data_IF_284027992582
#
_entry.id   IF_284027992582
#
_cell.length_a   1.000
_cell.length_b   1.000
_cell.length_c   1.000
_cell.angle_alpha   90.00
_cell.angle_beta   90.00
_cell.angle_gamma   90.00
#
_symmetry.space_group_name_H-M   'P 1'
#
loop_
_entity.id
_entity.type
_entity.pdbx_description
1 polymer ?
#
# COMPACT_ATOMS: atom_id res chain seq x y z
N UNK A 1 -36.93 26.61 30.93
CA UNK A 1 -37.01 25.65 30.08
C UNK A 1 -37.15 25.99 28.69
N UNK A 2 -35.70 26.12 28.29
CA UNK A 2 -34.81 25.16 27.88
C UNK A 2 -35.04 24.84 26.50
N UNK A 3 -33.54 24.41 25.82
CA UNK A 3 -33.70 23.44 25.00
C UNK A 3 -33.76 24.09 23.24
N UNK A 4 -32.40 25.10 23.21
CA UNK A 4 -31.61 24.85 21.92
C UNK A 4 -30.65 23.53 21.50
N UNK A 5 -31.31 22.72 20.43
CA UNK A 5 -30.20 21.55 19.81
C UNK A 5 -29.48 21.98 19.04
N UNK A 6 -28.39 22.04 18.81
CA UNK A 6 -27.19 22.31 17.37
C UNK A 6 -27.42 21.03 16.66
N UNK A 7 -27.33 21.18 15.38
CA UNK A 7 -26.86 20.15 14.49
C UNK A 7 -25.36 19.41 14.52
N UNK A 8 -24.86 18.10 14.20
CA UNK A 8 -23.53 17.98 14.22
C UNK A 8 -22.68 18.32 13.54
N UNK A 9 -21.76 19.50 13.83
CA UNK A 9 -20.60 19.58 13.12
C UNK A 9 -19.93 19.26 12.18
N UNK A 10 -19.34 19.45 11.06
CA UNK A 10 -18.32 18.93 10.30
C UNK A 10 -17.24 19.08 11.32
N UNK A 11 -16.49 17.87 11.86
CA UNK A 11 -15.02 18.05 12.41
C UNK A 11 -14.27 18.07 11.45
N UNK A 12 -13.66 18.97 11.12
CA UNK A 12 -12.49 19.13 10.71
C UNK A 12 -11.40 18.89 11.35
N UNK A 13 -10.83 17.88 10.83
CA UNK A 13 -9.38 17.43 12.02
C UNK A 13 -8.14 18.12 11.94
N UNK A 14 -8.06 19.28 12.20
CA UNK A 14 -6.97 20.45 12.21
C UNK A 14 -6.90 20.32 13.96
N UNK A 15 -5.94 20.15 13.97
CA UNK A 15 -4.78 20.51 15.02
C UNK A 15 -4.46 19.47 16.11
N UNK A 16 -4.01 17.98 15.29
CA UNK A 16 -3.19 17.20 16.50
C UNK A 16 -1.33 17.32 16.65
N UNK A 17 -1.04 18.26 16.15
CA UNK A 17 0.73 18.40 16.11
C UNK A 17 1.14 20.00 16.44
N UNK A 18 -0.38 21.02 16.56
CA UNK A 18 0.69 22.27 17.51
C UNK A 18 1.06 22.07 18.51
N UNK A 19 2.61 22.35 18.87
CA UNK A 19 3.14 22.43 19.85
C UNK A 19 4.29 21.73 20.33
N UNK A 20 4.68 20.85 19.88
CA UNK A 20 5.59 19.61 20.08
C UNK A 20 7.30 20.64 20.41
N UNK A 21 7.38 21.84 19.75
CA UNK A 21 8.71 21.73 19.57
C UNK A 21 8.30 23.23 20.46
N UNK A 22 8.76 23.99 21.40
CA UNK A 22 9.10 25.14 22.19
C UNK A 22 9.72 25.73 21.95
N UNK A 23 9.48 26.83 22.54
CA UNK A 23 10.08 28.10 22.51
C UNK A 23 11.99 28.01 22.25
N UNK A 24 12.34 27.47 23.26
CA UNK A 24 13.72 27.20 23.34
C UNK A 24 14.17 25.59 22.12
N UNK A 25 13.74 24.78 22.09
CA UNK A 25 14.11 23.92 20.72
C UNK A 25 13.85 24.49 19.43
N UNK A 26 12.48 25.10 19.32
CA UNK A 26 13.09 26.31 17.74
C UNK A 26 14.19 26.79 17.72
N UNK A 27 14.69 27.64 19.01
CA UNK A 27 15.53 28.55 18.80
C UNK A 27 16.69 27.63 19.00
N UNK A 28 16.77 25.90 19.45
CA UNK A 28 17.97 25.43 19.04
C UNK A 28 18.03 24.80 17.73
N UNK A 29 16.50 24.67 16.83
CA UNK A 29 16.69 23.76 15.40
C UNK A 29 17.19 25.86 14.52
N UNK A 30 16.94 26.98 15.06
CA UNK A 30 17.51 28.08 13.89
C UNK A 30 18.79 28.02 14.03
N UNK A 31 19.09 28.31 15.33
CA UNK A 31 20.47 28.37 15.06
C UNK A 31 21.51 27.10 14.34
N UNK A 32 21.18 25.83 14.84
CA UNK A 32 22.03 24.90 14.56
C UNK A 32 21.72 24.82 13.21
N UNK A 33 20.72 24.80 12.35
CA UNK A 33 20.44 24.91 10.72
C UNK A 33 21.21 25.71 10.53
N UNK A 34 21.32 27.30 11.13
CA UNK A 34 22.04 28.34 10.10
C UNK A 34 23.43 27.92 10.06
N UNK A 35 24.22 27.08 11.25
CA UNK A 35 25.50 26.61 11.27
C UNK A 35 25.37 25.49 10.07
N UNK A 36 24.47 24.62 9.93
CA UNK A 36 24.66 23.37 9.24
C UNK A 36 24.46 23.50 7.32
N UNK A 37 23.38 24.69 6.91
CA UNK A 37 23.27 25.34 5.88
C UNK A 37 24.59 26.88 5.43
N UNK A 38 24.77 27.16 6.32
CA UNK A 38 25.68 28.43 6.43
C UNK A 38 25.06 29.53 5.45
N UNK A 39 23.46 29.58 5.81
CA UNK A 39 22.27 30.39 6.15
C UNK A 39 21.27 30.14 6.66
N UNK A 40 20.20 31.28 7.01
CA UNK A 40 19.20 31.77 7.61
C UNK A 40 18.16 30.01 7.04
N UNK A 41 17.22 29.76 7.57
CA UNK A 41 16.17 29.15 7.08
C UNK A 41 15.27 29.81 6.67
N UNK A 42 14.16 29.72 5.85
CA UNK A 42 13.18 30.44 5.51
C UNK A 42 11.85 30.21 6.33
N UNK A 43 10.80 30.42 6.93
CA UNK A 43 9.84 30.92 7.30
C UNK A 43 9.01 29.07 6.98
N UNK A 44 8.94 28.94 5.77
CA UNK A 44 8.73 27.69 4.96
C UNK A 44 9.65 26.48 4.82
N UNK A 45 10.72 26.51 5.09
CA UNK A 45 11.81 25.86 5.58
C UNK A 45 11.61 25.19 7.06
N UNK A 46 11.41 26.46 8.15
CA UNK A 46 11.32 26.15 9.05
C UNK A 46 9.66 25.72 10.09
N UNK A 47 8.51 26.03 8.90
CA UNK A 47 7.75 25.76 9.40
C UNK A 47 7.39 23.87 8.61
N UNK A 48 7.98 23.48 7.37
CA UNK A 48 7.87 21.85 7.31
C UNK A 48 9.28 21.34 7.91
N UNK A 49 10.17 21.74 8.78
CA UNK A 49 11.18 20.65 9.71
C UNK A 49 10.22 21.06 11.01
N UNK A 50 9.29 21.93 11.69
CA UNK A 50 8.62 21.78 12.58
C UNK A 50 7.47 20.67 12.38
N UNK A 51 6.83 20.23 11.66
CA UNK A 51 5.90 19.91 11.25
C UNK A 51 6.49 18.27 10.89
N UNK A 52 7.97 17.97 10.42
CA UNK A 52 8.51 17.11 10.31
C UNK A 52 8.53 16.27 11.43
N UNK A 53 9.17 17.05 12.29
CA UNK A 53 9.77 17.04 13.93
C UNK A 53 8.35 16.50 14.87
N UNK A 54 7.53 17.21 14.56
CA UNK A 54 6.14 16.75 15.21
C UNK A 54 5.70 15.73 14.93
N UNK A 55 5.66 15.46 13.45
CA UNK A 55 5.06 14.06 12.70
C UNK A 55 6.30 12.86 13.67
N UNK A 56 7.83 12.69 13.39
CA UNK A 56 8.42 12.04 13.80
C UNK A 56 8.31 11.39 15.44
N UNK A 57 8.09 12.82 16.00
CA UNK A 57 7.94 12.65 17.56
C UNK A 57 6.77 11.77 17.47
N UNK A 58 5.31 12.36 16.73
CA UNK A 58 4.13 11.03 17.10
C UNK A 58 4.48 9.70 16.87
N UNK A 59 4.48 9.60 15.61
CA UNK A 59 4.87 8.37 15.04
C UNK A 59 6.21 7.30 16.23
N UNK A 60 7.01 8.05 16.50
CA UNK A 60 7.67 7.42 17.32
C UNK A 60 7.14 6.91 18.65
N UNK A 61 6.08 7.35 19.05
CA UNK A 61 5.28 6.63 20.42
C UNK A 61 4.97 5.16 20.26
N UNK A 62 4.72 4.74 18.74
CA UNK A 62 3.89 3.81 18.23
C UNK A 62 5.14 2.77 17.54
N UNK A 63 5.94 3.37 16.89
CA UNK A 63 7.01 2.48 16.31
C UNK A 63 8.57 3.12 16.20
N UNK A 64 9.22 2.54 17.27
CA UNK A 64 10.46 2.69 17.19
C UNK A 64 11.46 3.65 16.48
N UNK A 65 10.88 4.73 15.70
CA UNK A 65 11.60 5.26 14.36
C UNK A 65 13.19 5.89 14.45
N UNK A 66 13.60 5.96 15.78
CA UNK A 66 14.67 7.08 15.90
C UNK A 66 15.00 6.70 17.16
N UNK A 67 16.44 6.55 17.61
CA UNK A 67 17.20 5.89 18.85
C UNK A 67 16.52 6.64 20.02
N UNK A 68 15.92 8.07 20.02
CA UNK A 68 15.14 8.63 20.93
C UNK A 68 14.01 9.38 20.27
N UNK A 69 12.87 9.83 21.19
CA UNK A 69 11.65 10.29 20.86
C UNK A 69 11.99 12.27 21.67
N UNK A 70 13.38 12.36 22.33
CA UNK A 70 13.35 13.63 22.86
C UNK A 70 13.34 14.12 21.96
N UNK A 71 12.70 15.74 21.66
CA UNK A 71 12.84 16.51 21.19
C UNK A 71 14.18 17.15 20.40
N UNK A 72 15.09 17.49 21.58
CA UNK A 72 16.69 18.00 21.12
C UNK A 72 17.51 17.00 20.45
N UNK A 73 17.03 15.93 20.79
CA UNK A 73 18.44 14.62 20.50
C UNK A 73 17.64 14.48 18.62
N UNK A 74 16.11 14.75 18.71
CA UNK A 74 15.76 14.36 17.43
C UNK A 74 16.37 15.87 16.16
N UNK A 75 16.38 17.01 17.06
CA UNK A 75 16.95 18.17 16.60
C UNK A 75 18.55 18.11 15.75
N UNK A 76 19.31 17.51 16.82
CA UNK A 76 20.39 17.52 16.28
C UNK A 76 20.67 16.16 15.88
N UNK A 77 20.29 14.85 16.07
CA UNK A 77 21.05 13.61 15.28
C UNK A 77 19.72 13.16 13.97
N UNK A 78 18.80 14.00 13.91
CA UNK A 78 18.30 13.82 12.76
C UNK A 78 18.29 14.79 11.98
N UNK A 79 18.10 15.89 12.22
CA UNK A 79 17.64 17.04 11.27
C UNK A 79 19.00 17.94 11.14
N UNK A 80 19.75 18.29 11.85
CA UNK A 80 21.06 18.92 11.95
C UNK A 80 21.84 18.22 11.09
N UNK A 81 22.16 16.88 11.64
CA UNK A 81 22.98 16.10 10.44
C UNK A 81 22.98 15.75 9.07
N UNK A 82 21.38 15.87 9.01
CA UNK A 82 20.97 15.63 7.39
C UNK A 82 21.06 16.87 6.99
N UNK A 83 21.18 18.09 7.35
CA UNK A 83 21.43 19.68 6.98
C UNK A 83 22.78 19.29 6.03
N UNK A 84 24.07 18.94 6.82
CA UNK A 84 25.20 19.21 6.32
C UNK A 84 25.55 18.40 5.26
N UNK A 85 24.61 17.36 4.94
CA UNK A 85 24.80 16.61 3.50
C UNK A 85 23.91 17.81 2.68
N UNK A 86 22.89 18.25 2.85
CA UNK A 86 22.08 19.22 1.64
C UNK A 86 23.45 20.70 1.48
N UNK A 87 24.74 20.66 2.84
CA UNK A 87 25.43 21.69 2.14
C UNK A 87 26.73 21.18 1.46
N UNK A 88 27.11 19.75 1.31
CA UNK A 88 27.81 19.25 1.14
C UNK A 88 27.49 19.02 -0.71
N UNK A 89 26.24 18.51 -0.54
CA UNK A 89 25.56 18.19 -2.07
C UNK A 89 25.59 19.41 -2.84
N UNK A 90 25.85 21.13 -2.72
CA UNK A 90 25.89 22.11 -3.36
C UNK A 90 24.51 22.29 -3.58
N UNK A 91 24.04 21.27 -4.44
CA UNK A 91 22.31 21.07 -5.32
C UNK A 91 21.80 20.33 -4.64
N UNK A 92 20.54 20.40 -4.35
CA UNK A 92 19.59 19.33 -3.97
C UNK A 92 19.05 18.54 -5.47
N UNK A 93 19.69 17.42 -5.77
CA UNK A 93 19.72 16.50 -6.83
C UNK A 93 17.68 16.48 -7.15
N UNK A 94 17.32 16.38 -7.95
CA UNK A 94 15.56 16.52 -8.64
C UNK A 94 15.36 15.08 -8.00
N UNK A 95 15.98 14.07 -8.20
CA UNK A 95 16.17 13.13 -7.34
C UNK A 95 17.00 12.56 -6.46
N UNK A 96 16.42 12.08 -4.81
CA UNK A 96 17.27 11.86 -3.94
C UNK A 96 16.32 10.31 -3.86
N UNK A 97 17.64 9.16 -3.52
CA UNK A 97 17.04 8.26 -3.12
C UNK A 97 17.56 7.91 -1.88
N UNK A 98 16.72 7.82 -0.34
CA UNK A 98 17.28 7.57 0.95
C UNK A 98 16.99 6.62 1.46
N UNK A 99 18.34 5.78 1.78
CA UNK A 99 18.39 4.14 2.21
C UNK A 99 19.00 4.37 3.06
N UNK A 100 18.97 3.99 4.75
CA UNK A 100 18.65 3.93 6.00
C UNK A 100 17.89 2.98 7.20
N UNK A 101 18.41 2.80 7.76
CA UNK A 101 17.52 2.04 8.87
C UNK A 101 16.87 2.85 10.21
N UNK A 102 17.15 4.48 9.84
CA UNK A 102 16.35 5.68 10.68
C UNK A 102 15.35 6.34 9.74
N UNK A 103 15.02 7.35 10.28
CA UNK A 103 13.56 7.80 10.15
C UNK A 103 13.78 8.39 8.24
N UNK A 104 14.43 8.30 7.80
CA UNK A 104 15.23 8.35 6.09
C UNK A 104 14.18 7.37 4.99
N UNK A 105 13.37 7.68 4.44
CA UNK A 105 12.05 6.92 4.09
C UNK A 105 11.09 6.57 4.83
N UNK A 106 9.75 6.24 5.29
CA UNK A 106 9.31 5.69 6.19
C UNK A 106 8.78 3.81 5.41
N UNK A 107 9.47 3.42 5.83
CA UNK A 107 8.76 1.94 5.13
C UNK A 107 7.15 1.98 5.06
N UNK A 108 7.15 1.55 4.13
CA UNK A 108 5.23 1.77 3.96
C UNK A 108 4.82 0.39 4.87
N UNK A 109 4.27 1.25 5.44
CA UNK A 109 3.24 0.55 6.43
C UNK A 109 2.57 -0.73 6.16
N UNK A 110 2.98 -1.79 6.32
CA UNK A 110 2.65 -3.13 5.52
C UNK A 110 1.75 -4.15 6.97
N UNK A 111 0.33 -4.38 6.77
CA UNK A 111 -0.40 -5.57 7.30
C UNK A 111 -0.14 -6.80 6.58
N UNK A 112 0.28 -8.07 7.17
CA UNK A 112 0.69 -9.37 6.89
C UNK A 112 -1.26 -10.03 7.04
N UNK A 113 -1.77 -10.04 6.52
CA UNK A 113 -2.85 -11.66 6.73
C UNK A 113 -2.44 -12.82 6.04
N UNK A 114 -3.31 -13.30 7.39
CA UNK A 114 -2.95 -14.96 6.70
C UNK A 114 -1.96 -15.46 7.97
N UNK A 115 -1.78 -17.07 7.84
CA UNK A 115 -1.10 -17.69 8.43
C UNK A 115 -0.02 -18.26 7.25
N UNK A 116 0.90 -18.75 8.08
CA UNK A 116 1.88 -19.98 7.31
C UNK A 116 3.08 -20.57 8.24
N UNK A 117 3.80 -21.09 7.36
CA UNK A 117 5.02 -22.13 7.86
C UNK A 117 6.25 -20.78 8.21
N UNK A 118 6.16 -20.29 7.34
CA UNK A 118 7.19 -19.06 7.55
C UNK A 118 6.86 -18.04 8.17
N UNK A 119 5.97 -17.73 9.16
CA UNK A 119 5.60 -16.53 9.82
C UNK A 119 6.34 -16.52 10.99
N UNK A 120 7.30 -17.31 11.53
CA UNK A 120 7.72 -17.25 12.78
C UNK A 120 8.87 -16.36 12.15
N UNK A 121 9.70 -17.22 11.14
CA UNK A 121 10.72 -16.40 10.52
C UNK A 121 10.63 -14.73 9.79
N UNK A 122 9.38 -15.02 9.30
CA UNK A 122 9.13 -13.78 8.72
C UNK A 122 9.13 -12.77 9.70
N UNK A 123 8.50 -12.91 10.92
CA UNK A 123 8.23 -12.01 12.18
C UNK A 123 9.36 -11.96 12.53
N UNK A 124 10.27 -12.75 12.87
CA UNK A 124 11.98 -12.35 13.49
C UNK A 124 12.55 -11.25 12.45
N UNK A 125 12.39 -11.32 11.29
CA UNK A 125 12.69 -10.12 10.13
C UNK A 125 12.27 -9.06 9.85
N UNK A 126 10.96 -9.21 10.57
CA UNK A 126 10.12 -7.90 10.33
C UNK A 126 10.78 -6.17 11.37
N UNK A 127 10.63 -5.23 10.50
CA UNK A 127 10.97 -4.19 10.72
C UNK A 127 9.75 -3.54 12.19
N UNK A 128 9.64 -2.54 12.20
CA UNK A 128 8.99 -1.79 12.94
C UNK A 128 7.33 -1.49 12.37
N UNK A 129 7.47 -1.51 11.46
CA UNK A 129 6.37 -0.50 10.29
C UNK A 129 5.37 -2.02 9.72
N UNK A 130 5.95 -3.12 10.13
CA UNK A 130 5.49 -4.33 9.56
C UNK A 130 4.50 -4.99 10.52
N UNK A 131 3.12 -5.50 10.81
CA UNK A 131 2.23 -5.81 11.54
C UNK A 131 1.30 -7.02 11.14
N UNK A 132 1.85 -8.59 11.95
CA UNK A 132 0.99 -9.14 11.24
C UNK A 132 -0.17 -9.75 12.21
N UNK A 133 -1.21 -9.75 11.32
CA UNK A 133 -2.15 -9.53 12.12
C UNK A 133 -2.79 -11.61 12.16
N UNK A 134 -2.07 -12.06 11.01
CA UNK A 134 -2.77 -13.92 11.26
C UNK A 134 -3.73 -14.23 10.45
N UNK A 135 -4.50 -14.85 10.38
CA UNK A 135 -6.17 -15.47 10.34
C UNK A 135 -7.07 -14.29 11.16
N UNK A 136 -7.77 -13.74 9.94
CA UNK A 136 -8.82 -12.68 10.18
C UNK A 136 -10.14 -13.03 9.76
N UNK A 137 -11.23 -12.69 10.08
CA UNK A 137 -12.34 -12.70 9.52
C UNK A 137 -12.52 -11.97 8.44
N UNK A 138 -13.42 -12.75 7.58
CA UNK A 138 -13.95 -11.90 6.33
C UNK A 138 -14.23 -10.71 6.22
N UNK A 139 -14.94 -10.61 7.30
CA UNK A 139 -15.47 -8.48 7.24
C UNK A 139 -14.61 -7.64 7.38
N UNK A 140 -13.38 -8.11 8.13
CA UNK A 140 -12.31 -7.65 8.81
C UNK A 140 -10.80 -7.40 7.66
N UNK A 141 -11.10 -8.90 6.67
CA UNK A 141 -10.57 -8.79 5.75
C UNK A 141 -10.77 -7.80 4.66
N UNK A 142 -12.02 -7.37 4.17
CA UNK A 142 -12.61 -6.45 3.58
C UNK A 142 -12.37 -5.11 4.12
N UNK A 143 -12.41 -4.75 5.38
CA UNK A 143 -12.70 -3.53 6.35
C UNK A 143 -10.84 -3.15 5.74
N UNK A 144 -10.00 -4.10 5.51
CA UNK A 144 -8.54 -3.93 5.74
C UNK A 144 -8.09 -3.16 3.75
N UNK A 145 -9.04 -4.26 2.92
CA UNK A 145 -8.99 -4.38 1.73
C UNK A 145 -9.52 -2.71 1.36
N UNK A 146 -10.44 -1.84 2.48
CA UNK A 146 -11.46 -0.56 1.97
C UNK A 146 -10.25 0.47 2.45
N UNK A 147 -9.49 -0.15 3.32
CA UNK A 147 -8.13 0.81 3.95
C UNK A 147 -7.15 0.62 3.68
N UNK A 148 -6.45 0.28 2.65
CA UNK A 148 -5.19 -0.09 2.47
C UNK A 148 -5.16 1.02 1.05
N UNK A 149 -3.77 1.42 0.64
CA UNK A 149 -3.13 2.14 -0.61
C UNK A 149 -3.43 0.64 -1.50
N UNK A 150 -2.85 -0.10 -1.44
CA UNK A 150 -2.75 -1.07 -2.31
C UNK A 150 -2.38 -2.39 -1.56
N UNK A 151 -3.17 -3.73 -2.08
CA UNK A 151 -2.54 -5.15 -1.93
C UNK A 151 -1.41 -5.83 -2.69
N UNK A 152 -0.59 -6.27 -1.84
CA UNK A 152 0.21 -6.94 -2.63
C UNK A 152 0.32 -8.73 -2.63
N UNK A 153 0.64 -9.25 -4.08
CA UNK A 153 0.53 -10.51 -3.97
C UNK A 153 1.50 -10.41 -4.97
N UNK A 154 2.75 -11.29 -4.17
CA UNK A 154 3.51 -11.77 -4.22
C UNK A 154 4.06 -13.34 -5.03
N UNK A 155 3.27 -13.89 -4.56
CA UNK A 155 3.01 -15.46 -5.20
C UNK A 155 2.20 -15.16 -6.32
N UNK A 156 2.71 -16.67 -7.08
CA UNK A 156 1.44 -16.94 -8.00
C UNK A 156 0.40 -17.57 -7.25
N UNK A 157 -0.66 -16.71 -7.98
CA UNK A 157 -1.84 -17.47 -7.60
C UNK A 157 -3.00 -17.65 -9.16
N UNK A 158 -3.58 -19.06 -9.47
CA UNK A 158 -4.26 -19.56 -10.14
C UNK A 158 -5.22 -18.68 -10.86
N UNK A 159 -6.29 -18.28 -9.63
CA UNK A 159 -7.78 -17.76 -9.79
C UNK A 159 -7.35 -16.25 -9.80
N UNK A 160 -6.13 -15.35 -9.07
CA UNK A 160 -7.12 -14.28 -9.05
C UNK A 160 -7.93 -13.56 -8.05
N UNK A 161 -8.56 -14.88 -7.36
CA UNK A 161 -9.57 -14.16 -6.36
C UNK A 161 -9.32 -13.14 -5.42
N UNK A 162 -8.23 -13.46 -4.73
CA UNK A 162 -7.88 -11.96 -3.64
C UNK A 162 -7.44 -10.97 -4.81
N UNK A 163 -6.84 -10.56 -5.82
CA UNK A 163 -6.70 -9.55 -6.71
C UNK A 163 -8.34 -9.21 -7.24
N UNK A 164 -9.37 -9.98 -7.25
CA UNK A 164 -10.93 -9.02 -7.57
C UNK A 164 -11.45 -8.94 -6.19
N UNK A 165 -10.93 -9.64 -5.14
CA UNK A 165 -11.81 -8.60 -3.81
C UNK A 165 -10.82 -7.69 -3.76
N UNK A 166 -10.24 -7.37 -3.67
CA UNK A 166 -9.42 -6.02 -3.24
C UNK A 166 -9.59 -4.69 -4.18
N UNK A 167 -9.58 -5.10 -5.52
CA UNK A 167 -10.40 -4.20 -6.47
C UNK A 167 -11.48 -4.31 -6.31
N UNK A 168 -12.70 -4.89 -5.70
CA UNK A 168 -13.64 -4.99 -5.48
C UNK A 168 -14.41 -3.93 -4.34
N UNK A 169 -13.04 -4.08 -2.95
CA UNK A 169 -12.99 -2.61 -2.46
C UNK A 169 -12.14 -1.21 -2.76
N UNK A 170 -11.90 -1.24 -4.58
CA UNK A 170 -11.53 0.09 -5.40
C UNK A 170 -10.06 0.48 -5.08
N UNK A 171 -9.54 -0.75 -4.99
CA UNK A 171 -7.73 -0.61 -4.30
C UNK A 171 -7.41 -1.39 -5.38
N UNK A 172 -5.91 -1.04 -5.86
CA UNK A 172 -5.07 -1.39 -6.73
C UNK A 172 -4.68 -2.68 -6.16
N UNK A 173 -4.23 -3.71 -7.37
CA UNK A 173 -3.33 -4.61 -6.89
C UNK A 173 -1.98 -4.49 -7.03
N UNK A 174 -0.69 -4.58 -6.61
CA UNK A 174 0.38 -5.25 -6.97
C UNK A 174 0.69 -6.34 -7.25
N UNK A 175 0.88 -7.06 -8.31
CA UNK A 175 0.65 -8.65 -8.29
C UNK A 175 1.91 -9.38 -8.76
N UNK A 176 2.17 -10.28 -8.95
CA UNK A 176 3.44 -10.78 -10.22
C UNK A 176 2.80 -11.26 -11.21
N UNK A 177 3.23 -10.79 -12.44
CA UNK A 177 2.05 -11.04 -14.03
C UNK A 177 2.47 -13.12 -14.35
N UNK A 178 1.76 -13.68 -13.25
CA UNK A 178 1.65 -14.97 -13.51
C UNK A 178 0.13 -15.60 -13.25
N UNK A 179 -0.64 -16.24 -13.61
CA UNK A 179 -1.83 -17.49 -13.37
C UNK A 179 -2.58 -16.36 -13.40
N UNK A 180 -4.05 -16.41 -12.80
CA UNK A 180 -5.27 -15.11 -12.65
C UNK A 180 -5.17 -13.86 -12.35
N UNK A 181 -3.70 -13.61 -12.23
CA UNK A 181 -3.11 -12.50 -12.09
C UNK A 181 -3.36 -11.27 -13.51
N UNK A 182 -2.90 -12.18 -14.03
CA UNK A 182 -2.92 -11.68 -15.85
C UNK A 182 -4.09 -11.74 -16.37
N UNK A 183 -5.22 -12.54 -15.94
CA UNK A 183 -6.59 -12.21 -16.32
C UNK A 183 -7.39 -10.58 -15.36
N UNK A 184 -6.69 -10.77 -14.49
CA UNK A 184 -7.98 -9.77 -13.13
C UNK A 184 -6.73 -8.70 -13.16
N UNK A 185 -6.31 -8.28 -13.10
CA UNK A 185 -5.13 -7.03 -12.95
C UNK A 185 -4.77 -6.30 -14.30
N UNK A 186 -5.32 -4.87 -15.06
CA UNK A 186 -5.03 -4.44 -15.91
C UNK A 186 -4.04 -3.70 -15.78
N UNK A 187 -2.90 -3.87 -15.81
CA UNK A 187 -1.40 -3.23 -15.55
C UNK A 187 -1.59 -1.38 -15.75
N UNK A 188 -1.37 -0.80 -14.87
CA UNK A 188 -1.69 0.56 -14.84
C UNK A 188 -2.78 1.23 -14.76
N UNK A 189 -3.62 0.45 -14.82
CA UNK A 189 -5.29 0.99 -14.34
C UNK A 189 -5.85 0.30 -13.48
N UNK A 190 -5.58 -1.08 -13.17
CA UNK A 190 -6.41 -1.41 -11.95
C UNK A 190 -5.27 -2.01 -10.89
N UNK A 191 -4.19 -2.07 -11.08
CA UNK A 191 -3.19 -2.34 -10.58
C UNK A 191 -1.84 -2.07 -11.25
N UNK A 192 -0.50 -2.72 -11.01
CA UNK A 192 0.72 -2.77 -11.34
C UNK A 192 1.12 -4.68 -11.51
N UNK A 193 1.58 -4.65 -12.46
CA UNK A 193 1.94 -5.98 -12.70
C UNK A 193 3.47 -6.34 -12.89
N UNK A 194 4.54 -7.04 -12.09
CA UNK A 194 5.90 -7.24 -11.96
C UNK A 194 5.83 -8.56 -12.48
N UNK A 195 6.95 -8.55 -13.41
CA UNK A 195 7.50 -10.10 -14.47
C UNK A 195 8.19 -11.01 -13.50
N UNK A 196 9.03 -10.69 -12.59
CA UNK A 196 9.67 -11.75 -12.04
C UNK A 196 9.57 -11.94 -10.05
N UNK A 197 9.77 -12.90 -10.08
CA UNK A 197 9.48 -13.24 -8.03
C UNK A 197 10.47 -12.61 -7.44
N UNK A 198 11.20 -11.52 -7.62
CA UNK A 198 12.77 -11.08 -7.20
C UNK A 198 12.04 -9.91 -6.47
N UNK A 199 12.82 -9.59 -5.69
CA UNK A 199 12.36 -8.34 -4.25
C UNK A 199 13.05 -6.88 -5.42
N UNK A 200 13.84 -6.77 -6.26
CA UNK A 200 13.93 -5.66 -7.26
C UNK A 200 12.78 -5.28 -8.56
N UNK A 201 11.76 -6.80 -8.53
CA UNK A 201 11.04 -6.49 -9.44
C UNK A 201 9.95 -5.79 -8.53
N UNK A 202 9.67 -6.53 -7.49
CA UNK A 202 8.21 -6.04 -6.68
C UNK A 202 9.01 -4.73 -6.05
N UNK A 203 10.32 -4.36 -5.84
CA UNK A 203 10.68 -2.99 -5.13
C UNK A 203 10.42 -1.59 -7.00
N UNK A 204 10.52 -2.22 -7.71
CA UNK A 204 10.35 -1.36 -9.16
C UNK A 204 8.90 -1.11 -9.61
N UNK A 205 7.98 -2.24 -8.74
CA UNK A 205 6.35 -2.47 -8.93
C UNK A 205 6.37 -1.49 -8.22
N UNK A 206 6.30 -1.01 -7.03
CA UNK A 206 6.22 -0.79 -5.73
C UNK A 206 6.59 0.74 -6.03
N UNK A 207 7.52 1.71 -6.31
CA UNK A 207 7.68 2.60 -7.31
C UNK A 207 7.07 3.09 -8.12
N UNK A 208 6.67 2.23 -9.69
CA UNK A 208 5.70 2.67 -10.22
C UNK A 208 4.21 2.34 -9.97
N UNK A 209 3.63 2.01 -8.84
CA UNK A 209 3.05 2.26 -8.23
C UNK A 209 2.73 3.74 -7.34
N UNK A 210 3.69 4.35 -7.06
CA UNK A 210 3.57 5.52 -6.20
C UNK A 210 3.86 6.73 -7.44
N UNK A 211 3.92 6.48 -8.25
CA UNK A 211 3.74 7.83 -9.63
C UNK A 211 2.64 7.62 -10.25
N UNK A 212 1.71 6.10 -10.01
CA UNK A 212 0.51 6.17 -10.76
C UNK A 212 -0.41 6.90 -10.04
N UNK A 213 -1.50 7.41 -11.07
CA UNK A 213 -3.35 7.28 -10.05
C UNK A 213 -4.21 6.48 -10.40
N UNK A 214 -4.67 6.05 -9.61
CA UNK A 214 -5.80 4.92 -9.64
C UNK A 214 -7.26 5.41 -9.70
N UNK A 215 -7.96 5.02 -10.47
CA UNK A 215 -9.77 5.55 -10.88
C UNK A 215 -10.23 4.22 -10.06
N UNK A 216 -10.61 4.53 -8.79
CA UNK A 216 -11.90 3.60 -8.03
C UNK A 216 -13.07 2.78 -8.99
N UNK A 217 -13.26 3.74 -9.94
CA UNK A 217 -14.40 2.95 -10.50
C UNK A 217 -13.85 2.28 -11.68
N UNK A 218 -12.51 2.65 -12.57
CA UNK A 218 -12.05 1.36 -13.25
C UNK A 218 -11.61 0.30 -12.44
N UNK A 219 -11.19 0.33 -11.00
CA UNK A 219 -10.71 -0.33 -10.42
C UNK A 219 -11.97 -1.41 -10.14
N UNK A 220 -13.14 -0.81 -9.76
CA UNK A 220 -14.58 -1.80 -9.24
C UNK A 220 -15.22 -2.18 -10.98
N UNK A 221 -15.02 -1.57 -11.67
CA UNK A 221 -15.53 -1.60 -13.09
C UNK A 221 -15.28 -3.55 -13.65
N UNK A 222 -13.74 -3.39 -13.52
CA UNK A 222 -12.88 -4.27 -13.70
C UNK A 222 -12.86 -5.83 -12.72
N UNK A 223 -13.30 -5.03 -11.42
CA UNK A 223 -14.04 -6.28 -10.54
C UNK A 223 -15.56 -6.97 -10.94
N UNK A 224 -16.34 -6.10 -11.28
CA UNK A 224 -17.41 -6.44 -11.83
C UNK A 224 -17.24 -7.50 -12.56
N UNK A 225 -16.01 -7.50 -13.24
CA UNK A 225 -16.27 -8.82 -14.68
C UNK A 225 -16.40 -9.76 -14.19
N UNK A 226 -16.12 -10.06 -13.12
CA UNK A 226 -15.71 -11.52 -12.06
C UNK A 226 -17.17 -11.75 -11.16
N UNK A 227 -17.60 -11.20 -11.14
CA UNK A 227 -18.80 -11.31 -10.61
C UNK A 227 -19.79 -12.12 -10.88
N UNK A 228 -20.24 -13.10 -9.45
CA UNK A 228 -20.90 -14.53 -9.59
C UNK A 228 -22.17 -14.45 -10.89
N UNK A 229 -23.04 -13.19 -10.76
CA UNK A 229 -24.06 -13.02 -11.79
C UNK A 229 -23.74 -12.79 -13.33
N UNK A 230 -23.07 -12.08 -13.73
CA UNK A 230 -22.04 -12.91 -14.68
C UNK A 230 -21.48 -14.11 -15.65
N UNK A 231 -20.55 -14.41 -13.99
CA UNK A 231 -20.28 -15.91 -14.56
C UNK A 231 -20.96 -17.08 -14.47
N UNK A 232 -22.81 -17.38 -13.77
CA UNK A 232 -23.84 -17.61 -14.15
C UNK A 232 -24.56 -17.37 -15.69
N UNK A 233 -24.35 -16.13 -16.00
CA UNK A 233 -25.17 -15.85 -17.19
C UNK A 233 -24.07 -16.19 -18.69
N UNK A 234 -22.87 -16.34 -18.43
CA UNK A 234 -21.61 -16.48 -19.60
C UNK A 234 -21.68 -17.66 -19.80
N UNK A 235 -21.76 -18.54 -18.50
CA UNK A 235 -22.03 -19.90 -18.41
C UNK A 235 -23.07 -20.77 -19.19
N UNK A 236 -24.32 -19.83 -18.51
CA UNK A 236 -25.58 -21.01 -19.49
C UNK A 236 -25.55 -20.59 -20.53
N UNK A 237 -25.51 -19.06 -21.30
CA UNK A 237 -25.48 -18.79 -22.59
C UNK A 237 -24.23 -20.08 -23.34
N UNK A 238 -22.84 -20.00 -22.58
CA UNK A 238 -21.97 -21.35 -23.26
C UNK A 238 -22.60 -22.88 -23.28
N UNK A 239 -23.05 -22.96 -22.71
CA UNK A 239 -23.96 -24.13 -22.48
C UNK A 239 -25.48 -24.37 -23.19
N UNK A 240 -26.06 -23.29 -23.47
CA UNK A 240 -27.21 -23.58 -24.36
C UNK A 240 -26.74 -23.28 -25.60
N UNK A 241 -25.18 -22.83 -26.52
CA UNK A 241 -25.19 -22.80 -27.03
C UNK A 241 -24.27 -23.93 -28.06
N UNK A 242 -23.64 -24.35 -26.68
CA UNK A 242 -23.20 -25.62 -27.37
C UNK A 242 -24.00 -27.16 -27.37
N UNK A 243 -25.05 -26.92 -26.46
CA UNK A 243 -26.64 -27.90 -26.69
C UNK A 243 -26.53 -27.98 -28.20
N UNK A 244 -27.65 -26.54 -28.37
CA UNK A 244 -27.88 -26.03 -29.75
C UNK A 244 -26.97 -26.96 -30.93
N UNK A 245 -25.52 -26.51 -31.07
CA UNK A 245 -24.66 -27.14 -31.62
C UNK A 245 -24.60 -28.62 -31.79
N UNK A 246 -24.57 -29.37 -30.75
CA UNK A 246 -24.89 -30.28 -30.82
C UNK A 246 -25.94 -31.24 -31.17
N UNK A 247 -27.16 -30.52 -31.16
CA UNK A 247 -28.53 -30.92 -31.54
C UNK A 247 -28.67 -30.76 -32.95
N UNK A 248 -27.77 -29.93 -33.70
CA UNK A 248 -27.29 -29.59 -34.82
C UNK A 248 -26.72 -30.73 -35.89
N UNK A 249 -25.98 -31.32 -35.08
CA UNK A 249 -24.86 -32.44 -35.07
C UNK A 249 -25.81 -33.96 -34.98
N UNK A 250 -26.35 -34.58 -35.69
CA UNK A 250 -26.83 -35.80 -35.27
C UNK A 250 -25.30 -36.70 -35.04
N UNK A 251 -25.17 -37.20 -33.96
CA UNK A 251 -25.15 -38.17 -33.51
C UNK A 251 -23.17 -38.49 -33.87
N UNK A 252 -21.99 -37.37 -33.18
CA UNK A 252 -21.04 -38.05 -33.06
C UNK A 252 -20.52 -39.34 -32.29
N UNK A 253 -20.54 -40.35 -32.85
CA UNK A 253 -20.16 -42.02 -32.25
C UNK A 253 -19.38 -41.32 -31.09
N UNK A 254 -19.67 -41.95 -29.46
CA UNK A 254 -18.50 -42.04 -28.62
C UNK A 254 -17.48 -42.82 -28.96
N UNK A 255 -16.27 -42.05 -29.45
CA UNK A 255 -14.82 -43.52 -29.27
C UNK A 255 -14.61 -43.80 -28.45
N UNK A 256 -14.68 -44.97 -28.52
CA UNK A 256 -13.82 -46.14 -28.13
C UNK A 256 -12.82 -45.65 -26.91
N UNK A 257 -11.73 -44.98 -27.40
CA UNK A 257 -11.19 -44.26 -26.47
C UNK A 257 -11.75 -43.61 -25.08
N UNK A 258 -12.73 -43.15 -25.10
CA UNK A 258 -13.39 -42.19 -24.01
C UNK A 258 -14.18 -43.27 -23.22
N UNK A 259 -14.53 -44.47 -24.16
CA UNK A 259 -15.11 -45.99 -23.13
C UNK A 259 -14.26 -46.52 -22.44
N UNK A 260 -12.58 -46.70 -22.65
CA UNK A 260 -11.68 -46.72 -22.29
C UNK A 260 -11.37 -46.23 -21.06
N UNK A 261 -11.26 -44.82 -21.19
CA UNK A 261 -11.29 -44.09 -19.36
C UNK A 261 -11.93 -43.77 -18.57
N UNK A 262 -13.13 -44.36 -18.87
CA UNK A 262 -14.30 -44.37 -17.84
C UNK A 262 -15.19 -45.74 -17.82
N UNK A 263 -14.13 -46.62 -17.89
CA UNK A 263 -14.22 -48.26 -17.52
C UNK A 263 -13.55 -48.84 -16.70
#
# INVERSE_FOLDING_TARGET
MDGSASGPGRARGEGRGEGLITGPRRAQLIRGARVALGRPLTAEELSSLERYLALIATWSRVHRLTGSTEPGWLIEHVILDSLLFARALGRVPETLLDIGPGAGAPGLPLKIVGEGRDRAALMAQAGPTIEFLGQVPEDEKFHLYARCRAAVFPAEDDFGIAQVEVQAAGRPAIALARGGALDTVVDGVTGVLFPDQTVESLIEAVRRFERLHFSTGDIVRQARRFSRARFKEEMRDLIERELEARRAMPGAPVSEEVQRVWS
#
